data_IF_599703081431
#
_entry.id   IF_599703081431
#
_cell.length_a   1.000
_cell.length_b   1.000
_cell.length_c   1.000
_cell.angle_alpha   90.00
_cell.angle_beta   90.00
_cell.angle_gamma   90.00
#
_symmetry.space_group_name_H-M   'P 1'
#
loop_
_entity.id
_entity.type
_entity.pdbx_description
1 polymer ?
#
# COMPACT_ATOMS: atom_id res chain seq x y z
N UNK A 1 10.23 3.11 11.99
CA UNK A 1 9.69 3.19 10.21
C UNK A 1 10.03 2.25 9.37
N UNK A 2 11.01 1.28 10.00
CA UNK A 2 11.52 0.07 9.32
C UNK A 2 10.26 -1.10 8.92
N UNK A 3 10.11 -1.17 9.85
CA UNK A 3 8.60 -2.16 9.45
C UNK A 3 7.55 -1.49 9.02
N UNK A 4 7.19 -0.27 9.00
CA UNK A 4 6.19 0.48 8.24
C UNK A 4 5.79 -0.13 6.33
N UNK A 5 7.44 0.68 6.43
CA UNK A 5 7.74 0.90 5.21
C UNK A 5 7.94 -0.78 4.34
N UNK A 6 8.55 -1.63 5.70
CA UNK A 6 8.92 -2.99 5.09
C UNK A 6 7.04 -3.62 4.52
N UNK A 7 6.36 -3.35 5.67
CA UNK A 7 4.77 -3.68 5.68
C UNK A 7 4.04 -3.31 4.39
N UNK A 8 4.17 -1.80 3.89
CA UNK A 8 3.50 -1.08 2.58
C UNK A 8 4.58 -2.07 1.18
N UNK A 9 5.49 -1.90 1.40
CA UNK A 9 6.50 -2.49 0.11
C UNK A 9 6.17 -4.11 0.05
N UNK A 10 5.98 -5.06 0.99
CA UNK A 10 5.73 -5.76 0.95
C UNK A 10 4.68 -6.52 0.64
N UNK A 11 3.02 -5.69 1.20
CA UNK A 11 1.92 -5.96 1.01
C UNK A 11 1.56 -5.80 -0.31
N UNK A 12 2.03 -4.31 -1.11
CA UNK A 12 2.49 -4.24 -2.60
C UNK A 12 2.67 -5.14 -3.56
N UNK A 13 4.02 -5.77 -3.05
CA UNK A 13 4.55 -6.93 -3.87
C UNK A 13 3.25 -8.07 -4.13
N UNK A 14 2.92 -8.42 -2.40
CA UNK A 14 2.23 -9.76 -2.53
C UNK A 14 0.85 -9.29 -3.17
N UNK A 15 0.46 -8.26 -3.18
CA UNK A 15 -0.65 -8.17 -3.90
C UNK A 15 -0.56 -8.39 -5.47
N UNK A 16 0.68 -8.08 -6.00
CA UNK A 16 1.21 -8.31 -7.48
C UNK A 16 1.15 -10.18 -7.82
N UNK A 17 1.83 -10.61 -6.33
CA UNK A 17 1.69 -12.27 -6.21
C UNK A 17 0.02 -12.98 -6.50
N UNK A 18 -0.47 -12.08 -5.46
CA UNK A 18 -2.04 -12.51 -5.39
C UNK A 18 -2.76 -12.87 -6.96
N UNK A 19 -2.55 -11.25 -7.58
CA UNK A 19 -3.01 -11.19 -8.90
C UNK A 19 -2.65 -12.45 -9.86
N UNK A 20 -1.73 -12.45 -9.74
CA UNK A 20 -0.46 -13.98 -11.10
C UNK A 20 -1.07 -15.08 -10.72
N UNK A 21 -1.23 -15.29 -9.27
CA UNK A 21 -1.34 -15.82 -8.69
C UNK A 21 -3.04 -16.62 -9.58
N UNK A 22 -3.78 -15.56 -8.90
CA UNK A 22 -5.44 -15.81 -9.79
C UNK A 22 -5.57 -15.81 -11.21
N UNK A 23 -4.28 -15.25 -11.74
CA UNK A 23 -4.52 -15.52 -13.37
C UNK A 23 -3.79 -16.68 -13.14
N UNK A 24 -2.95 -17.38 -13.04
CA UNK A 24 -2.55 -18.82 -13.67
C UNK A 24 -3.45 -19.61 -12.92
N UNK A 25 -4.56 -19.53 -12.09
CA UNK A 25 -5.62 -20.62 -11.67
C UNK A 25 -7.03 -20.55 -12.15
N UNK A 26 -7.34 -19.27 -12.44
CA UNK A 26 -8.93 -19.24 -12.94
C UNK A 26 -8.61 -18.57 -14.03
N UNK A 27 -7.85 -18.20 -14.90
CA UNK A 27 -7.41 -17.63 -16.69
C UNK A 27 -6.64 -18.36 -17.30
N UNK A 28 -5.74 -18.98 -16.95
CA UNK A 28 -4.72 -19.44 -17.77
C UNK A 28 -4.00 -18.57 -18.56
N UNK A 29 -3.12 -17.13 -17.74
CA UNK A 29 -2.49 -16.16 -18.14
C UNK A 29 -3.80 -15.34 -19.37
N UNK A 30 -4.59 -15.62 -18.97
CA UNK A 30 -5.30 -14.18 -19.90
C UNK A 30 -6.16 -13.36 -19.31
N UNK A 31 -5.47 -12.86 -18.42
CA UNK A 31 -6.07 -11.83 -17.15
C UNK A 31 -6.45 -10.82 -18.19
N UNK A 32 -5.22 -10.21 -18.49
CA UNK A 32 -5.29 -8.69 -19.53
C UNK A 32 -6.01 -8.46 -20.52
N UNK A 33 -6.87 -9.74 -21.06
CA UNK A 33 -7.28 -9.93 -22.21
C UNK A 33 -8.89 -10.21 -22.04
N UNK A 34 -9.16 -10.36 -20.25
CA UNK A 34 -10.50 -10.09 -19.88
C UNK A 34 -10.71 -8.94 -19.23
N UNK A 35 -10.12 -8.11 -18.73
CA UNK A 35 -10.11 -6.55 -17.96
C UNK A 35 -10.43 -5.65 -19.09
N UNK A 36 -10.64 -4.29 -19.07
CA UNK A 36 -11.24 -3.58 -19.81
C UNK A 36 -9.65 -2.09 -19.65
N UNK A 37 -9.23 -2.01 -20.44
CA UNK A 37 -7.90 -0.97 -20.13
C UNK A 37 -8.25 0.51 -19.42
N UNK A 38 -8.12 0.65 -18.07
CA UNK A 38 -8.48 2.02 -17.57
C UNK A 38 -7.28 2.92 -17.60
N UNK A 39 -7.39 3.42 -19.08
CA UNK A 39 -5.89 4.10 -19.00
C UNK A 39 -5.73 5.67 -18.40
N UNK A 40 -7.05 6.24 -17.38
CA UNK A 40 -7.04 7.18 -16.85
C UNK A 40 -6.43 7.04 -15.34
N UNK A 41 -7.09 5.57 -14.94
CA UNK A 41 -6.24 5.32 -13.49
C UNK A 41 -4.86 4.55 -13.81
N UNK A 42 -4.70 3.53 -14.68
CA UNK A 42 -3.76 3.20 -14.56
C UNK A 42 -2.71 4.50 -14.79
N UNK A 43 -2.84 5.48 -15.58
CA UNK A 43 -2.09 6.70 -15.42
C UNK A 43 -1.23 7.53 -14.16
N UNK A 44 -2.34 7.89 -13.70
CA UNK A 44 -2.49 8.29 -12.31
C UNK A 44 -2.02 7.15 -11.16
N UNK A 45 -1.89 6.06 -11.19
CA UNK A 45 -1.39 5.06 -10.10
C UNK A 45 -0.06 5.09 -10.31
N UNK A 46 0.66 5.18 -11.78
CA UNK A 46 2.24 5.36 -12.22
C UNK A 46 2.53 6.72 -11.90
N UNK A 47 2.07 7.52 -12.16
CA UNK A 47 2.28 8.81 -11.33
C UNK A 47 2.71 8.88 -9.87
N UNK A 48 1.58 8.11 -9.32
CA UNK A 48 1.80 8.39 -7.78
C UNK A 48 3.12 7.40 -7.47
N UNK A 49 3.38 6.76 -7.98
CA UNK A 49 4.52 5.75 -7.33
C UNK A 49 5.95 6.38 -7.59
N UNK A 50 5.96 7.22 -8.89
CA UNK A 50 6.52 7.89 -9.61
C UNK A 50 6.84 9.11 -8.44
N UNK A 51 6.09 9.52 -8.09
CA UNK A 51 6.19 10.73 -6.76
C UNK A 51 6.53 10.27 -5.51
N UNK A 52 6.08 9.00 -5.17
CA UNK A 52 6.39 8.38 -4.33
C UNK A 52 8.40 7.90 -4.04
N UNK A 53 8.74 7.65 -5.35
CA UNK A 53 10.24 7.16 -5.38
C UNK A 53 11.01 8.81 -5.73
N UNK A 54 10.52 9.61 -5.48
CA UNK A 54 11.05 10.52 -5.37
C UNK A 54 12.20 10.97 -4.06
N UNK A 55 11.81 11.00 -3.02
CA UNK A 55 12.24 11.15 -1.86
C UNK A 55 13.08 9.66 -1.46
N UNK A 56 12.30 8.41 -1.62
CA UNK A 56 13.30 7.08 -2.12
C UNK A 56 14.57 7.51 -2.38
N UNK A 57 14.74 7.90 -4.01
CA UNK A 57 16.08 7.97 -4.47
C UNK A 57 16.41 9.24 -4.06
N UNK A 58 16.06 10.13 -3.74
CA UNK A 58 16.92 11.31 -2.62
C UNK A 58 17.71 10.88 -1.51
N UNK A 59 16.97 10.01 -0.75
CA UNK A 59 17.68 9.62 0.82
C UNK A 59 18.82 8.78 -0.06
N UNK A 60 19.33 8.27 -0.78
CA UNK A 60 20.12 7.08 -1.65
C UNK A 60 21.35 7.84 -1.77
N UNK A 61 21.41 9.16 -2.13
CA UNK A 61 22.18 10.20 -2.78
C UNK A 61 22.55 11.40 -1.61
N UNK A 62 22.02 11.27 -0.74
CA UNK A 62 22.49 12.06 0.51
C UNK A 62 23.27 12.14 1.36
N UNK A 63 24.34 11.99 1.07
CA UNK A 63 25.48 12.29 1.38
C UNK A 63 25.60 13.42 2.36
N UNK A 64 24.56 14.28 2.87
CA UNK A 64 24.30 15.13 3.41
C UNK A 64 24.42 15.69 4.77
N UNK A 65 25.29 17.12 5.15
CA UNK A 65 25.65 17.23 6.62
C UNK A 65 24.29 18.04 7.25
N UNK A 66 23.50 17.33 7.88
CA UNK A 66 22.29 17.24 8.80
C UNK A 66 22.04 18.70 9.19
N UNK A 67 23.36 19.56 9.61
CA UNK A 67 22.75 20.42 9.93
C UNK A 67 21.78 22.18 9.26
N UNK A 68 22.33 21.79 7.94
CA UNK A 68 21.82 23.28 7.23
C UNK A 68 20.45 22.54 6.28
N UNK A 69 20.84 21.54 5.78
CA UNK A 69 19.67 20.56 4.64
C UNK A 69 18.09 20.38 5.40
N UNK A 70 17.96 20.22 6.73
CA UNK A 70 17.19 19.69 7.23
C UNK A 70 15.93 20.45 6.88
N UNK A 71 15.46 21.47 7.19
CA UNK A 71 14.18 22.36 7.04
C UNK A 71 13.65 22.60 5.54
N UNK A 72 14.54 22.75 4.69
CA UNK A 72 13.99 22.19 3.16
C UNK A 72 13.74 21.24 2.35
N UNK A 73 14.57 19.86 2.83
CA UNK A 73 14.12 18.83 2.82
C UNK A 73 12.81 18.10 3.47
N UNK A 74 12.62 18.95 4.75
CA UNK A 74 11.43 18.61 5.25
C UNK A 74 10.51 18.81 4.67
N UNK A 75 10.32 20.57 4.24
CA UNK A 75 9.28 20.90 3.22
C UNK A 75 9.07 20.23 2.27
N UNK A 76 10.34 19.59 1.26
CA UNK A 76 10.20 19.19 0.18
C UNK A 76 9.24 17.56 0.60
N UNK A 77 9.66 16.63 1.35
CA UNK A 77 8.80 15.81 1.57
C UNK A 77 7.70 15.50 1.55
N UNK A 78 7.47 16.83 3.03
CA UNK A 78 5.51 16.89 3.51
C UNK A 78 5.03 17.53 1.95
N UNK A 79 5.62 18.47 1.08
CA UNK A 79 5.17 19.03 -0.51
C UNK A 79 4.62 17.57 -1.08
N UNK A 80 5.33 16.45 -1.17
CA UNK A 80 5.65 15.55 -1.79
C UNK A 80 4.26 14.56 -1.30
N UNK A 81 4.49 14.25 0.14
CA UNK A 81 3.54 13.51 0.96
C UNK A 81 2.10 14.05 0.12
N UNK A 82 1.90 15.24 0.15
CA UNK A 82 0.77 16.18 0.03
C UNK A 82 0.43 15.65 -1.08
N UNK A 83 1.16 15.80 -2.25
CA UNK A 83 1.02 15.58 -3.23
C UNK A 83 0.38 13.84 -3.69
N UNK A 84 0.80 13.02 -2.88
CA UNK A 84 0.86 11.66 -3.10
C UNK A 84 -0.77 11.71 -3.01
N UNK A 85 -1.46 12.17 -1.73
CA UNK A 85 -2.85 11.70 -1.16
C UNK A 85 -3.90 13.23 -2.38
N UNK A 86 -3.21 13.57 -2.89
CA UNK A 86 -3.91 14.58 -3.93
C UNK A 86 -4.12 13.50 -5.03
N UNK A 87 -3.27 12.87 -5.61
CA UNK A 87 -3.47 12.02 -6.59
C UNK A 87 -4.24 10.73 -6.48
N UNK A 88 -4.14 10.13 -4.96
CA UNK A 88 -4.83 9.47 -4.29
C UNK A 88 -6.58 9.64 -4.24
N UNK A 89 -6.95 10.67 -4.08
CA UNK A 89 -8.42 11.44 -4.05
C UNK A 89 -8.65 11.22 -5.93
N UNK A 90 -7.76 11.74 -6.40
CA UNK A 90 -8.32 11.91 -8.17
C UNK A 90 -8.05 10.56 -8.62
N UNK A 91 -7.24 9.25 -8.33
CA UNK A 91 -7.33 8.01 -8.32
C UNK A 91 -8.35 7.52 -8.06
N UNK A 92 -9.52 7.86 -7.27
CA UNK A 92 -10.47 7.46 -6.51
C UNK A 92 -11.45 7.66 -7.43
N UNK A 93 -11.69 8.94 -7.41
CA UNK A 93 -12.52 9.30 -8.70
C UNK A 93 -12.67 9.08 -9.93
N UNK A 94 -11.50 8.66 -10.29
CA UNK A 94 -11.07 8.18 -11.58
C UNK A 94 -11.76 6.80 -11.76
N UNK A 95 -11.50 5.91 -10.70
CA UNK A 95 -11.93 4.42 -10.74
C UNK A 95 -13.45 4.53 -10.69
N UNK A 96 -13.71 5.46 -10.04
CA UNK A 96 -15.67 5.19 -9.54
C UNK A 96 -16.19 5.83 -11.02
N UNK A 97 -15.51 6.93 -11.98
CA UNK A 97 -16.41 6.86 -12.89
C UNK A 97 -16.16 5.97 -14.29
N UNK A 98 -14.84 5.16 -14.09
CA UNK A 98 -15.04 3.65 -14.49
C UNK A 98 -15.88 2.71 -14.34
N UNK A 99 -16.75 2.50 -12.80
CA UNK A 99 -17.28 1.97 -12.59
C UNK A 99 -18.73 1.93 -12.51
N UNK A 100 -19.41 3.16 -13.14
CA UNK A 100 -20.77 3.42 -13.22
C UNK A 100 -21.58 2.74 -14.28
N UNK A 101 -21.05 1.41 -14.64
CA UNK A 101 -21.94 0.71 -15.72
C UNK A 101 -22.38 -0.60 -15.57
N UNK A 102 -22.05 -0.67 -14.09
CA UNK A 102 -22.06 -2.63 -13.23
C UNK A 102 -22.32 -2.07 -11.90
N UNK A 103 -23.84 -2.04 -11.71
CA UNK A 103 -24.90 -2.59 -10.73
C UNK A 103 -25.87 -1.63 -10.31
N UNK A 104 -26.79 -2.35 -10.73
CA UNK A 104 -28.24 -1.81 -10.02
C UNK A 104 -28.93 -2.87 -9.24
N UNK A 105 -28.37 -4.04 -8.38
CA UNK A 105 -28.24 -4.56 -7.30
C UNK A 105 -28.28 -3.59 -5.87
N UNK A 106 -29.68 -3.16 -5.71
CA UNK A 106 -29.92 -2.64 -3.82
C UNK A 106 -29.54 -3.43 -3.52
N UNK A 107 -28.45 -2.97 -2.33
CA UNK A 107 -27.95 -4.31 -1.24
C UNK A 107 -29.60 -3.80 -0.12
N UNK A 108 -29.95 -5.20 0.33
CA UNK A 108 -31.43 -5.33 1.30
C UNK A 108 -30.94 -5.01 2.81
N UNK A 109 -29.43 -4.58 2.86
CA UNK A 109 -28.91 -4.50 4.39
C UNK A 109 -29.25 -2.76 4.32
N UNK A 110 -30.02 -2.60 5.85
CA UNK A 110 -29.65 -1.03 6.12
C UNK A 110 -28.67 -0.77 6.14
N UNK A 111 -28.31 0.68 5.68
CA UNK A 111 -27.00 1.82 6.12
C UNK A 111 -26.57 1.49 7.65
N UNK A 112 -27.56 1.68 8.35
CA UNK A 112 -26.82 1.63 9.68
C UNK A 112 -26.34 0.03 10.06
N UNK A 113 -26.62 -0.82 9.75
CA UNK A 113 -26.30 -1.79 10.10
C UNK A 113 -25.12 -2.73 9.52
N UNK A 114 -24.62 -1.85 8.19
CA UNK A 114 -23.39 -1.95 7.37
C UNK A 114 -22.14 -1.13 8.39
N UNK A 115 -22.94 0.00 8.40
CA UNK A 115 -21.66 0.64 8.97
C UNK A 115 -21.50 0.14 10.63
N UNK A 116 -22.68 -0.57 11.75
CA UNK A 116 -21.91 -0.89 12.53
C UNK A 116 -21.72 -2.41 12.24
N UNK A 117 -21.49 -3.24 11.53
CA UNK A 117 -21.03 -4.20 11.63
C UNK A 117 -19.16 -4.05 11.00
N UNK A 118 -18.85 -3.12 9.98
CA UNK A 118 -17.54 -2.53 9.34
C UNK A 118 -17.08 -2.05 10.50
N UNK A 119 -17.76 -0.98 11.58
CA UNK A 119 -16.96 -0.97 12.11
C UNK A 119 -16.44 -1.50 13.92
N UNK A 120 -16.86 -2.40 13.48
CA UNK A 120 -16.81 -3.66 14.66
C UNK A 120 -16.06 -4.61 14.15
N UNK A 121 -15.45 -4.95 12.93
CA UNK A 121 -14.45 -5.58 12.39
C UNK A 121 -13.70 -5.24 12.35
N UNK A 122 -13.78 -3.37 12.08
CA UNK A 122 -12.16 -2.54 12.11
C UNK A 122 -11.50 -2.46 13.11
N UNK A 123 -12.44 -2.42 14.07
CA UNK A 123 -11.86 -2.67 15.75
C UNK A 123 -10.84 -4.16 15.70
N UNK A 124 -11.84 -5.11 15.55
CA UNK A 124 -10.94 -6.62 15.49
C UNK A 124 -10.00 -6.07 14.52
N UNK A 125 -10.06 -5.92 13.81
CA UNK A 125 -8.52 -5.76 12.64
C UNK A 125 -7.30 -5.04 13.42
N UNK A 126 -7.78 -3.50 13.77
CA UNK A 126 -6.92 -2.68 14.66
C UNK A 126 -6.46 -3.56 16.07
N UNK A 127 -7.21 -4.21 16.90
CA UNK A 127 -6.20 -4.68 17.91
C UNK A 127 -5.91 -5.92 16.93
N UNK A 128 -6.04 -7.12 16.33
CA UNK A 128 -5.35 -7.85 15.77
C UNK A 128 -4.09 -7.40 15.00
N UNK A 129 -4.00 -6.32 14.58
CA UNK A 129 -2.54 -5.16 13.90
C UNK A 129 -1.72 -5.32 14.76
N UNK A 130 -2.00 -4.58 16.15
CA UNK A 130 -1.45 -4.39 16.86
C UNK A 130 -0.83 -5.85 17.86
N UNK A 131 -1.26 -6.57 18.21
CA UNK A 131 -0.93 -8.00 18.67
C UNK A 131 0.27 -8.89 17.40
N UNK A 132 -0.10 -8.69 16.00
CA UNK A 132 0.50 -9.27 15.19
C UNK A 132 1.99 -8.07 14.81
N UNK A 133 2.02 -6.88 15.25
CA UNK A 133 3.27 -6.14 14.87
C UNK A 133 3.87 -6.53 16.19
N UNK A 134 3.62 -6.45 17.57
CA UNK A 134 4.21 -6.94 18.35
C UNK A 134 5.36 -8.81 17.85
N UNK A 135 4.58 -9.35 17.92
CA UNK A 135 4.99 -10.61 17.55
C UNK A 135 5.72 -10.86 16.46
N UNK A 136 5.87 -9.94 15.29
CA UNK A 136 7.08 -9.66 14.22
C UNK A 136 7.79 -8.76 14.68
N UNK A 137 7.60 -7.83 15.72
CA UNK A 137 8.98 -7.26 16.31
C UNK A 137 9.77 -8.45 17.33
N UNK A 138 9.39 -8.61 17.79
CA UNK A 138 10.04 -9.98 19.06
C UNK A 138 10.70 -11.06 17.38
N UNK A 139 9.93 -11.41 16.72
CA UNK A 139 10.77 -12.96 15.73
C UNK A 139 12.03 -12.14 15.32
N UNK A 140 11.37 -10.47 14.91
CA UNK A 140 13.07 -9.82 13.83
C UNK A 140 14.16 -10.18 15.19
N UNK A 141 13.60 -9.76 16.17
CA UNK A 141 14.61 -9.52 16.82
C UNK A 141 15.82 -10.72 17.25
N UNK A 142 14.79 -12.46 17.48
CA UNK A 142 15.21 -13.43 17.57
C UNK A 142 16.17 -14.10 16.56
N UNK A 143 14.80 -13.55 15.17
CA UNK A 143 16.03 -14.36 14.08
C UNK A 143 17.02 -13.21 13.36
N UNK A 144 17.35 -12.05 14.47
CA UNK A 144 18.70 -11.04 13.93
C UNK A 144 18.57 -10.82 12.60
N UNK A 145 16.89 -10.07 12.22
CA UNK A 145 16.19 -9.76 10.75
C UNK A 145 16.53 -8.41 10.83
N UNK A 146 16.91 -7.89 9.38
CA UNK A 146 16.67 -6.05 9.53
C UNK A 146 14.76 -5.90 9.25
N UNK A 147 14.57 -4.65 10.30
CA UNK A 147 13.05 -4.09 10.22
C UNK A 147 12.28 -3.50 9.42
N UNK A 148 12.98 -4.01 7.74
CA UNK A 148 12.08 -3.68 6.64
C UNK A 148 11.43 -5.28 5.69
N UNK A 149 13.15 -5.65 6.27
CA UNK A 149 13.14 -6.92 5.59
C UNK A 149 11.42 -7.71 6.35
N UNK A 150 11.47 -8.12 7.33
CA UNK A 150 10.73 -8.52 8.83
C UNK A 150 9.34 -8.09 8.23
N UNK A 151 9.15 -6.92 7.95
CA UNK A 151 8.05 -6.04 7.45
C UNK A 151 7.54 -6.43 6.33
N UNK A 152 8.26 -6.71 5.50
CA UNK A 152 7.66 -6.97 3.93
C UNK A 152 7.55 -8.62 4.43
N UNK A 153 7.84 -9.43 4.85
CA UNK A 153 7.62 -10.82 4.35
C UNK A 153 6.60 -11.12 5.60
N UNK A 154 6.63 -10.78 7.05
CA UNK A 154 5.45 -11.08 7.91
C UNK A 154 4.14 -10.30 8.27
N UNK A 155 4.34 -8.88 8.00
CA UNK A 155 3.46 -7.97 8.14
C UNK A 155 3.09 -8.05 6.62
N UNK A 156 3.37 -7.57 5.70
CA UNK A 156 3.25 -7.68 3.82
C UNK A 156 2.27 -9.28 3.77
N UNK A 157 3.03 -10.16 3.68
CA UNK A 157 1.90 -11.47 3.84
C UNK A 157 0.64 -11.27 4.61
N UNK A 158 0.52 -11.07 6.24
CA UNK A 158 -0.65 -11.23 6.90
C UNK A 158 -1.38 -9.91 6.41
N UNK A 159 -1.25 -8.94 6.40
CA UNK A 159 -1.88 -7.56 5.71
C UNK A 159 -2.56 -7.82 4.68
N UNK A 160 -2.24 -8.43 3.50
CA UNK A 160 -2.86 -8.85 2.24
C UNK A 160 -3.60 -10.34 2.01
N UNK A 161 -3.43 -10.92 3.29
CA UNK A 161 -4.43 -12.23 3.29
C UNK A 161 -6.13 -11.79 2.86
N UNK A 162 -6.68 -10.57 3.31
CA UNK A 162 -7.77 -9.85 2.89
C UNK A 162 -7.87 -9.44 1.18
N UNK A 163 -6.52 -9.01 0.79
CA UNK A 163 -6.84 -8.76 -0.99
C UNK A 163 -6.85 -10.06 -1.36
N UNK A 164 -6.30 -11.29 -0.80
CA UNK A 164 -6.80 -12.89 -1.26
C UNK A 164 -7.60 -13.37 -1.68
N UNK A 165 -8.32 -13.39 -0.42
CA UNK A 165 -9.30 -13.67 0.12
C UNK A 165 -10.77 -12.82 -0.64
N UNK A 166 -10.18 -11.70 -1.44
CA UNK A 166 -11.30 -10.98 -1.69
C UNK A 166 -11.16 -11.10 -3.07
N UNK A 167 -9.95 -11.36 -3.97
CA UNK A 167 -9.60 -11.37 -5.17
C UNK A 167 -10.05 -13.04 -5.43
N UNK A 168 -10.40 -14.27 -5.13
CA UNK A 168 -10.38 -15.23 -5.08
C UNK A 168 -11.31 -15.17 -5.45
N UNK A 169 -12.63 -14.32 -4.47
CA UNK A 169 -13.88 -14.52 -4.26
C UNK A 169 -14.42 -13.61 -5.59
N UNK A 170 -14.09 -12.46 -5.98
CA UNK A 170 -14.06 -12.28 -7.34
C UNK A 170 -13.73 -12.52 -8.23
N UNK A 171 -13.00 -13.12 -8.56
CA UNK A 171 -12.65 -14.74 -9.68
C UNK A 171 -13.33 -15.22 -9.64
N UNK A 172 -13.67 -16.17 -8.28
CA UNK A 172 -14.85 -17.06 -8.68
C UNK A 172 -16.17 -16.66 -9.25
N UNK A 173 -16.82 -15.55 -9.23
CA UNK A 173 -17.95 -14.31 -9.61
C UNK A 173 -17.76 -14.26 -10.79
N UNK A 174 -16.55 -14.27 -11.25
CA UNK A 174 -16.20 -13.61 -12.87
C UNK A 174 -16.06 -12.40 -12.78
N UNK A 175 -15.92 -11.43 -11.87
CA UNK A 175 -15.58 -10.59 -12.05
C UNK A 175 -14.46 -9.67 -11.86
N UNK A 176 -13.61 -9.88 -12.86
CA UNK A 176 -12.32 -9.57 -12.83
C UNK A 176 -11.63 -8.39 -13.07
N UNK A 177 -12.20 -7.19 -13.60
CA UNK A 177 -12.28 -5.90 -13.15
C UNK A 177 -12.62 -5.70 -11.36
N UNK A 178 -12.96 -5.89 -10.95
CA UNK A 178 -13.52 -5.31 -9.32
C UNK A 178 -11.87 -6.50 -9.16
N UNK A 179 -11.65 -7.41 -9.38
CA UNK A 179 -10.44 -8.03 -8.40
C UNK A 179 -9.15 -6.96 -8.63
N UNK A 180 -8.96 -6.51 -9.84
CA UNK A 180 -7.76 -5.68 -10.11
C UNK A 180 -7.90 -4.44 -9.91
N UNK A 181 -9.27 -3.75 -9.63
CA UNK A 181 -9.67 -2.59 -8.88
C UNK A 181 -9.54 -3.05 -7.05
N UNK A 182 -9.51 -4.26 -6.64
CA UNK A 182 -9.33 -4.33 -5.46
C UNK A 182 -7.91 -4.01 -4.89
N UNK A 183 -6.97 -4.77 -5.90
CA UNK A 183 -5.30 -5.09 -5.98
C UNK A 183 -4.99 -3.57 -6.03
N UNK A 184 -5.17 -2.93 -7.17
CA UNK A 184 -4.72 -1.51 -7.54
C UNK A 184 -5.00 -0.53 -6.14
N UNK A 185 -6.42 -0.71 -5.61
CA UNK A 185 -6.82 0.26 -4.35
C UNK A 185 -5.70 0.20 -3.59
N UNK A 186 -5.81 -1.07 -3.23
CA UNK A 186 -5.24 -1.59 -1.77
C UNK A 186 -3.86 -1.13 -1.89
N UNK A 187 -2.77 -0.84 -3.37
CA UNK A 187 -1.74 -0.65 -3.40
C UNK A 187 -1.43 0.90 -3.39
N UNK A 188 -2.36 1.42 -4.06
CA UNK A 188 -2.72 3.27 -3.76
C UNK A 188 -2.48 3.25 -2.47
N UNK A 189 -3.31 2.96 -1.72
CA UNK A 189 -4.08 3.39 -0.58
C UNK A 189 -2.87 3.13 0.50
N UNK A 190 -2.02 1.72 0.33
CA UNK A 190 -0.54 1.54 1.06
C UNK A 190 0.30 2.45 1.26
N UNK A 191 0.67 3.38 -0.07
CA UNK A 191 1.21 4.66 -0.61
C UNK A 191 0.59 5.83 0.58
N UNK A 192 -0.31 6.19 0.24
CA UNK A 192 -1.29 7.03 0.83
C UNK A 192 -1.59 7.37 2.58
N UNK A 193 -0.93 5.73 2.93
CA UNK A 193 -1.01 5.35 4.21
C UNK A 193 0.40 5.95 4.80
N UNK A 194 1.44 5.38 4.26
CA UNK A 194 2.89 6.25 4.77
C UNK A 194 2.94 7.97 4.54
N UNK A 195 2.08 8.21 3.16
CA UNK A 195 2.21 9.88 3.18
C UNK A 195 1.72 10.45 3.92
N UNK A 196 0.33 10.40 4.93
CA UNK A 196 -0.35 11.06 5.78
C UNK A 196 0.44 10.77 6.91
N UNK A 197 1.08 9.15 7.36
CA UNK A 197 1.25 9.62 8.28
C UNK A 197 2.88 10.79 8.37
N UNK A 198 3.36 10.73 7.16
CA UNK A 198 4.65 11.38 7.53
C UNK A 198 4.17 12.77 7.71
N UNK A 199 2.85 13.37 7.05
CA UNK A 199 2.37 14.99 7.14
C UNK A 199 2.03 15.26 8.39
N UNK A 200 1.34 14.01 9.11
CA UNK A 200 0.94 13.79 10.64
C UNK A 200 1.98 13.93 11.52
N UNK A 201 3.51 13.22 11.08
CA UNK A 201 4.61 13.63 11.97
C UNK A 201 5.55 14.58 11.73
N UNK A 202 4.80 16.02 11.86
CA UNK A 202 5.35 16.69 11.27
C UNK A 202 6.96 17.60 11.65
N UNK A 203 7.56 16.84 13.10
CA UNK A 203 8.35 17.33 13.66
C UNK A 203 9.33 15.76 13.38
N UNK A 204 9.59 14.55 13.08
CA UNK A 204 10.26 13.68 12.39
C UNK A 204 9.79 13.60 10.92
N UNK A 205 10.34 13.95 9.87
CA UNK A 205 10.52 13.34 8.43
C UNK A 205 10.49 11.61 8.43
N UNK A 206 9.49 11.02 8.24
CA UNK A 206 9.01 9.30 8.28
C UNK A 206 10.57 8.90 7.05
N UNK A 207 10.93 9.52 6.23
CA UNK A 207 11.61 9.30 5.06
C UNK A 207 13.18 9.83 5.24
N UNK A 208 13.49 10.73 6.66
CA UNK A 208 14.72 10.65 7.00
C UNK A 208 15.18 9.85 7.73
N UNK A 209 14.60 9.10 8.60
CA UNK A 209 14.46 8.19 9.47
C UNK A 209 14.80 6.82 8.67
N UNK A 210 14.71 6.39 7.18
CA UNK A 210 14.98 5.61 6.25
C UNK A 210 16.49 5.84 6.10
N UNK A 211 17.41 6.88 6.05
CA UNK A 211 18.62 7.48 5.70
C UNK A 211 19.54 7.28 7.08
N UNK A 212 18.97 7.19 8.30
CA UNK A 212 19.72 6.93 9.55
C UNK A 212 19.47 4.97 10.10
N UNK A 213 18.93 4.70 9.41
CA UNK A 213 18.51 2.89 9.26
C UNK A 213 18.87 2.38 8.12
N UNK A 214 20.88 2.07 8.34
CA UNK A 214 21.46 1.44 6.86
C UNK A 214 20.85 -0.09 6.59
N UNK A 215 20.74 -0.63 7.61
CA UNK A 215 19.82 -1.79 7.01
C UNK A 215 18.21 -1.95 6.44
N UNK A 216 17.31 -0.67 6.93
CA UNK A 216 16.54 -0.58 6.54
C UNK A 216 16.71 0.33 4.58
N UNK A 217 17.63 1.31 4.92
CA UNK A 217 17.88 1.98 3.55
C UNK A 217 18.29 0.73 2.55
N UNK A 218 18.91 -0.70 2.77
CA UNK A 218 19.13 -1.35 1.83
C UNK A 218 18.10 -2.27 1.07
N UNK A 219 17.32 -3.12 2.55
CA UNK A 219 16.40 -3.63 2.34
C UNK A 219 15.52 -3.14 1.55
N UNK A 220 15.17 -1.51 1.62
CA UNK A 220 14.31 -0.82 0.73
C UNK A 220 14.38 -1.02 -0.65
N UNK A 221 16.08 -0.41 -0.91
CA UNK A 221 16.36 -0.69 -2.18
C UNK A 221 16.31 -2.11 -3.22
N UNK A 222 15.92 -2.86 -2.18
CA UNK A 222 15.87 -4.40 -2.84
C UNK A 222 14.39 -4.93 -2.92
N UNK A 223 13.96 -4.15 -2.16
CA UNK A 223 12.10 -3.90 -2.40
C UNK A 223 11.24 -3.35 -3.72
N UNK A 224 12.69 -2.56 -4.28
CA UNK A 224 11.93 -1.43 -5.49
C UNK A 224 12.66 -1.90 -6.34
N UNK A 225 13.12 -2.95 -6.45
CA UNK A 225 13.65 -3.88 -7.64
C UNK A 225 13.03 -4.66 -8.56
#
# INVERSE_FOLDING_TARGET
>A
PGLAFGNVFGSNMFNIVILAVADLVFLKHMFFNKVKTQRKTNALVILMYIIFMIPLILSQFSNVDYDTFSLTLLITFNIISLLIVIVYFLSIKAMNEDETEQSDEESKLSYKHIAIMFSLWAIVVIVASYFVTIVVNDLRVEMNLGASFAGAIFLGVATSLPELTAVMTLMKLKNHEAALGNIIGSNVFNLTIISVVDIINFKEDIFSSLVNEPDTRKNISLLLI
#
